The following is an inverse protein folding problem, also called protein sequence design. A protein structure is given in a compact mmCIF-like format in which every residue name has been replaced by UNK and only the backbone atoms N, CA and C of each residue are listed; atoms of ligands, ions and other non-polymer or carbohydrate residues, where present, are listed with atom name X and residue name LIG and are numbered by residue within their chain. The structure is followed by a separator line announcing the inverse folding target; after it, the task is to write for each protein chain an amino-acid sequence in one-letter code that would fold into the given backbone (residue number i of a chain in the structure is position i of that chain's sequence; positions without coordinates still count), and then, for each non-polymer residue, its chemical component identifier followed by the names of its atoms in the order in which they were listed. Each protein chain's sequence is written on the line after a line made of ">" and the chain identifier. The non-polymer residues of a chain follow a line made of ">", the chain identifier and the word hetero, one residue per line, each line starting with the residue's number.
data_IF_929669788856
#
_entry.id   IF_929669788856
#
_cell.length_a   1.000
_cell.length_b   1.000
_cell.length_c   1.000
_cell.angle_alpha   90.00
_cell.angle_beta   90.00
_cell.angle_gamma   90.00
#
_symmetry.space_group_name_H-M   'P 1'
#
loop_
_entity.id
_entity.type
_entity.pdbx_description
1 polymer ?
#
# COMPACT_ATOMS: atom_id res chain seq x y z
N UNK A 1 -14.14 16.80 2.11
CA UNK A 1 -14.06 15.62 2.67
C UNK A 1 -15.74 14.75 2.74
N UNK A 2 -16.42 15.55 3.29
CA UNK A 2 -18.41 15.17 3.47
C UNK A 2 -18.67 14.49 1.85
N UNK A 3 -18.54 15.03 1.11
CA UNK A 3 -19.09 14.60 -0.18
C UNK A 3 -18.05 13.37 -0.53
N UNK A 4 -16.89 13.13 -0.81
CA UNK A 4 -16.36 12.10 -0.36
C UNK A 4 -16.62 10.57 0.02
N UNK A 5 -16.44 10.84 1.46
CA UNK A 5 -17.12 10.32 2.43
C UNK A 5 -18.61 9.47 2.17
N UNK A 6 -19.21 10.64 1.46
CA UNK A 6 -20.56 10.15 0.89
C UNK A 6 -20.59 9.80 -0.27
N UNK A 7 -19.86 9.91 -1.10
CA UNK A 7 -19.83 9.61 -1.78
C UNK A 7 -19.38 8.05 -2.87
N UNK A 8 -19.95 7.35 -2.67
CA UNK A 8 -19.64 5.73 -2.74
C UNK A 8 -19.30 5.36 -4.11
N UNK A 9 -18.60 5.83 -4.99
CA UNK A 9 -18.33 5.24 -6.14
C UNK A 9 -16.80 5.05 -6.27
N UNK A 10 -16.52 3.61 -6.95
CA UNK A 10 -15.01 3.45 -6.94
C UNK A 10 -14.15 4.59 -7.65
N UNK A 11 -14.29 5.03 -8.60
CA UNK A 11 -13.82 6.37 -9.52
C UNK A 11 -13.34 7.43 -8.39
N UNK A 12 -14.36 7.83 -6.99
CA UNK A 12 -14.33 8.56 -6.34
C UNK A 12 -13.21 8.34 -4.87
N UNK A 13 -13.49 7.16 -4.88
CA UNK A 13 -12.37 6.74 -3.69
C UNK A 13 -10.93 6.50 -4.43
N UNK A 14 -10.80 6.06 -5.08
CA UNK A 14 -9.34 6.54 -6.19
C UNK A 14 -8.72 7.59 -5.63
N UNK A 15 -9.57 8.31 -6.56
CA UNK A 15 -9.62 10.38 -6.20
C UNK A 15 -9.01 10.51 -4.86
N UNK A 16 -9.92 10.13 -4.10
CA UNK A 16 -10.00 10.52 -2.52
C UNK A 16 -9.06 9.82 -1.71
N UNK A 17 -8.30 8.76 -1.77
CA UNK A 17 -7.28 8.31 -1.07
C UNK A 17 -5.50 9.39 -0.87
N UNK A 18 -5.65 10.24 -2.31
CA UNK A 18 -4.76 10.88 -2.27
C UNK A 18 -4.49 12.20 -0.94
N UNK A 19 -6.26 12.34 -0.98
CA UNK A 19 -6.59 13.45 0.14
C UNK A 19 -6.59 13.41 1.46
N UNK A 20 -6.21 11.77 2.01
CA UNK A 20 -6.27 11.30 3.43
C UNK A 20 -4.64 11.33 3.40
N UNK A 21 -3.45 11.62 2.70
CA UNK A 21 -2.19 11.55 2.49
C UNK A 21 -2.04 13.00 3.33
N UNK A 22 -2.44 14.22 3.22
CA UNK A 22 -2.30 14.95 3.31
C UNK A 22 -1.66 15.55 4.47
N UNK A 23 -0.40 16.66 5.10
CA UNK A 23 0.37 16.95 5.72
C UNK A 23 0.25 18.71 5.88
N UNK A 24 0.43 19.55 6.64
CA UNK A 24 0.62 20.64 6.95
C UNK A 24 2.07 20.49 6.66
N UNK A 25 2.36 21.53 5.48
CA UNK A 25 4.26 22.00 5.47
C UNK A 25 4.67 23.01 5.94
N UNK A 26 3.13 23.95 5.95
CA UNK A 26 3.97 25.35 6.84
C UNK A 26 2.71 25.95 7.53
N UNK A 27 2.34 26.66 8.56
CA UNK A 27 1.82 27.40 9.41
C UNK A 27 1.04 26.39 10.59
N UNK A 28 0.26 26.89 10.85
CA UNK A 28 -0.40 26.43 12.13
C UNK A 28 -1.05 25.48 11.87
N UNK A 29 -0.73 23.78 12.89
CA UNK A 29 -1.26 22.40 12.30
C UNK A 29 -2.94 22.48 13.20
N UNK A 30 -3.23 23.22 14.01
CA UNK A 30 -3.96 23.16 14.83
C UNK A 30 -5.64 22.85 13.87
N UNK A 31 -5.33 23.89 12.79
CA UNK A 31 -6.66 24.00 12.21
C UNK A 31 -6.74 22.80 11.18
N UNK A 32 -5.77 22.21 10.94
CA UNK A 32 -5.66 20.93 9.81
C UNK A 32 -6.02 19.56 10.44
N UNK A 33 -5.24 19.82 12.20
CA UNK A 33 -5.80 18.52 12.77
C UNK A 33 -7.04 18.63 13.50
N UNK A 34 -7.85 19.75 13.65
CA UNK A 34 -9.31 19.53 13.86
C UNK A 34 -9.56 18.81 12.33
N UNK A 35 -9.58 19.77 11.23
CA UNK A 35 -10.17 18.78 10.33
C UNK A 35 -10.05 17.37 10.16
N UNK A 36 -8.88 17.38 10.01
CA UNK A 36 -8.22 15.69 9.82
C UNK A 36 -9.14 14.67 11.43
N UNK A 37 -9.56 15.15 11.76
CA UNK A 37 -10.09 14.34 13.49
C UNK A 37 -11.17 14.07 12.98
N UNK A 38 -11.87 15.29 12.33
CA UNK A 38 -13.26 14.82 12.08
C UNK A 38 -13.61 14.21 10.26
N UNK A 39 -12.84 14.00 9.93
CA UNK A 39 -12.46 13.08 8.70
C UNK A 39 -12.40 11.86 9.42
N UNK A 40 -11.14 11.67 10.41
CA UNK A 40 -10.72 10.45 10.94
C UNK A 40 -12.49 9.87 11.25
N UNK A 41 -12.83 10.64 12.51
CA UNK A 41 -13.90 10.17 13.43
C UNK A 41 -15.22 9.45 12.13
N UNK A 42 -15.70 10.39 10.95
CA UNK A 42 -17.13 9.80 10.06
C UNK A 42 -16.10 8.73 9.09
N UNK A 43 -14.91 8.51 9.22
CA UNK A 43 -14.68 7.23 8.46
C UNK A 43 -14.65 6.33 9.44
N UNK A 44 -14.20 6.13 10.80
CA UNK A 44 -14.15 5.35 11.73
C UNK A 44 -15.49 4.66 11.91
N UNK A 45 -16.77 5.61 11.50
CA UNK A 45 -17.83 5.04 11.63
C UNK A 45 -19.15 4.69 10.62
N UNK A 46 -18.14 4.94 9.45
CA UNK A 46 -18.88 4.68 8.26
C UNK A 46 -18.38 3.45 7.48
N UNK A 47 -19.03 2.05 8.16
CA UNK A 47 -18.12 0.40 7.34
C UNK A 47 -18.29 0.35 5.96
N UNK A 48 -19.43 1.31 5.27
CA UNK A 48 -19.40 1.14 3.91
C UNK A 48 -18.63 1.37 3.14
N UNK A 49 -18.09 3.00 3.63
CA UNK A 49 -16.69 3.32 3.00
C UNK A 49 -15.48 2.56 3.38
N UNK A 50 -15.06 2.12 4.58
CA UNK A 50 -14.38 1.02 5.00
C UNK A 50 -14.41 -0.54 3.53
N UNK A 51 -15.39 -0.48 3.55
CA UNK A 51 -15.63 -1.85 2.78
C UNK A 51 -15.34 -1.83 1.36
N UNK A 52 -15.66 0.24 1.11
CA UNK A 52 -15.38 0.05 -0.46
C UNK A 52 -13.75 0.75 -0.38
N UNK A 53 -13.08 1.03 0.58
CA UNK A 53 -11.58 1.31 0.41
C UNK A 53 -11.20 -0.65 0.79
N UNK A 54 -11.62 -1.18 1.17
CA UNK A 54 -10.96 -2.60 1.09
C UNK A 54 -11.18 -3.14 -0.01
N UNK A 55 -12.34 -3.65 -1.14
CA UNK A 55 -12.56 -3.74 -2.37
C UNK A 55 -11.44 -3.07 -3.21
N UNK A 56 -11.39 -1.83 -3.06
CA UNK A 56 -10.48 -0.79 -3.92
C UNK A 56 -8.51 -1.82 -3.89
N UNK A 57 -8.66 -1.72 -2.12
CA UNK A 57 -6.75 -1.93 -1.84
C UNK A 57 -7.12 -3.89 -2.25
N UNK A 58 -7.56 -4.33 -2.46
CA UNK A 58 -7.96 -5.69 -3.20
C UNK A 58 -7.89 -5.56 -4.57
N UNK A 59 -7.85 -4.51 -5.30
CA UNK A 59 -7.76 -4.76 -7.15
C UNK A 59 -6.31 -5.02 -7.26
N UNK A 60 -5.25 -4.56 -6.95
CA UNK A 60 -3.88 -4.98 -7.15
C UNK A 60 -3.37 -5.79 -6.55
N UNK A 61 -3.40 -6.90 -6.94
CA UNK A 61 -3.09 -8.34 -6.29
C UNK A 61 -1.55 -8.15 -6.71
N UNK A 62 -0.59 -8.94 -5.42
CA UNK A 62 0.82 -9.22 -5.64
C UNK A 62 1.12 -10.10 -6.93
N UNK A 63 2.14 -10.23 -7.22
CA UNK A 63 2.57 -10.61 -8.56
C UNK A 63 3.42 -12.00 -8.59
N UNK A 64 2.63 -12.68 -7.51
CA UNK A 64 3.14 -14.15 -6.86
C UNK A 64 1.96 -15.14 -7.44
N UNK A 65 2.08 -16.34 -7.84
CA UNK A 65 1.51 -17.41 -8.45
C UNK A 65 1.33 -18.32 -7.09
N UNK A 66 0.93 -19.40 -7.88
CA UNK A 66 0.12 -20.80 -6.74
C UNK A 66 1.56 -21.36 -6.63
N UNK A 67 2.28 -21.52 -7.70
CA UNK A 67 3.79 -22.54 -8.00
C UNK A 67 5.08 -22.00 -7.23
N UNK A 68 5.23 -20.58 -6.47
CA UNK A 68 5.87 -20.09 -6.14
C UNK A 68 6.70 -19.01 -7.13
N UNK A 69 6.13 -18.92 -8.19
CA UNK A 69 7.04 -18.03 -9.01
C UNK A 69 6.31 -16.80 -9.17
N UNK A 70 6.91 -15.56 -9.87
CA UNK A 70 6.43 -14.45 -10.20
C UNK A 70 5.64 -13.97 -11.11
N UNK A 71 4.70 -13.35 -10.74
CA UNK A 71 3.26 -13.35 -12.01
C UNK A 71 4.15 -12.20 -12.79
N UNK A 72 4.83 -12.76 -14.13
CA UNK A 72 5.46 -11.06 -15.02
C UNK A 72 4.44 -11.03 -15.97
N UNK A 73 4.31 -10.12 -16.79
CA UNK A 73 3.29 -9.79 -18.15
C UNK A 73 3.99 -10.78 -19.13
N UNK A 74 3.09 -11.09 -19.71
CA UNK A 74 3.15 -12.39 -20.94
C UNK A 74 3.57 -11.97 -22.38
N UNK A 75 3.46 -10.43 -22.74
CA UNK A 75 3.49 -9.80 -23.71
C UNK A 75 3.64 -8.49 -23.85
N UNK A 76 4.11 -8.06 -25.32
CA UNK A 76 4.15 -6.59 -25.17
C UNK A 76 5.37 -5.88 -24.49
N UNK A 77 5.99 -4.82 -24.52
CA UNK A 77 6.84 -3.86 -24.34
C UNK A 77 7.99 -4.41 -23.06
N UNK A 78 6.26 -5.21 -22.18
CA UNK A 78 6.78 -5.30 -20.41
C UNK A 78 7.13 -6.44 -20.16
N UNK A 79 7.30 -7.66 -21.26
CA UNK A 79 7.04 -8.96 -21.24
C UNK A 79 8.51 -9.19 -20.21
N UNK A 80 7.75 -10.36 -19.63
CA UNK A 80 8.62 -10.62 -18.82
C UNK A 80 9.41 -9.38 -17.25
N UNK A 81 8.61 -8.45 -17.08
CA UNK A 81 8.58 -7.63 -15.99
C UNK A 81 6.77 -7.71 -14.91
N UNK A 82 7.37 -7.06 -13.79
CA UNK A 82 6.13 -6.96 -13.17
C UNK A 82 6.13 -5.57 -12.61
N UNK A 83 5.04 -4.80 -12.48
CA UNK A 83 5.05 -3.89 -11.67
C UNK A 83 5.48 -3.71 -10.45
N UNK A 84 6.62 -3.18 -9.82
CA UNK A 84 6.59 -3.69 -8.41
C UNK A 84 6.06 -1.88 -7.67
N UNK A 85 5.90 -0.80 -8.28
CA UNK A 85 4.88 -0.07 -7.42
C UNK A 85 3.74 -0.35 -6.88
N UNK A 86 2.42 -0.74 -8.37
CA UNK A 86 0.70 -0.80 -8.34
C UNK A 86 1.01 -2.51 -7.38
N UNK A 87 1.72 -3.03 -7.81
CA UNK A 87 1.61 -4.76 -7.22
C UNK A 87 2.64 -5.18 -6.52
N UNK A 88 3.37 -4.51 -6.16
CA UNK A 88 4.11 -4.68 -5.02
C UNK A 88 3.71 -3.60 -4.01
N UNK A 89 4.40 -2.20 -4.22
CA UNK A 89 4.12 -1.65 -2.83
C UNK A 89 2.69 -1.05 -2.45
N UNK A 90 1.46 -1.27 -3.88
CA UNK A 90 0.04 -0.79 -3.56
C UNK A 90 -0.17 -1.57 -2.15
N UNK A 91 -0.63 -2.60 -2.02
CA UNK A 91 -1.65 -3.67 -1.33
C UNK A 91 -0.82 -3.14 0.22
N UNK A 92 0.50 -2.77 0.73
CA UNK A 92 1.02 -2.18 1.88
C UNK A 92 0.42 -0.80 1.77
N UNK A 93 0.32 -0.02 1.16
CA UNK A 93 0.26 1.51 0.94
C UNK A 93 -1.34 1.38 1.44
N UNK A 94 -1.74 1.23 0.30
CA UNK A 94 -3.62 1.23 0.69
C UNK A 94 -4.23 0.05 1.62
N UNK A 95 -3.72 -0.77 2.15
CA UNK A 95 -3.90 -1.82 3.20
C UNK A 95 -3.88 -1.02 4.54
N UNK A 96 -2.44 -0.61 4.86
CA UNK A 96 -2.00 0.31 5.83
C UNK A 96 -2.90 1.90 6.10
N UNK A 97 -3.33 2.47 4.81
CA UNK A 97 -4.17 3.87 4.88
C UNK A 97 -5.71 3.47 5.17
N UNK A 98 -5.75 2.27 5.03
CA UNK A 98 -7.41 1.90 5.80
C UNK A 98 -7.51 1.44 6.62
N UNK A 99 -6.61 0.41 7.53
CA UNK A 99 -6.76 0.29 8.69
C UNK A 99 -6.43 1.66 9.29
N UNK A 100 -5.30 2.37 9.43
CA UNK A 100 -5.09 3.22 10.18
C UNK A 100 -5.87 4.67 10.08
N UNK A 101 -6.68 4.55 8.88
CA UNK A 101 -7.79 5.70 9.03
C UNK A 101 -9.21 5.02 9.71
N UNK A 102 -9.37 3.48 9.88
CA UNK A 102 -10.65 3.17 10.33
C UNK A 102 -10.52 2.85 11.89
N UNK A 103 -9.44 3.27 12.27
CA UNK A 103 -8.86 3.40 13.65
C UNK A 103 -8.62 4.65 14.62
N UNK A 104 -8.31 5.77 13.36
CA UNK A 104 -7.91 7.17 13.97
C UNK A 104 -6.78 7.51 13.94
N UNK A 105 -6.14 6.75 13.06
CA UNK A 105 -4.52 7.17 13.10
C UNK A 105 -4.55 8.10 11.88
N UNK A 106 -4.05 9.46 12.46
CA UNK A 106 -3.59 10.58 11.24
C UNK A 106 -2.33 10.59 10.87
N UNK A 107 -1.47 9.35 11.02
CA UNK A 107 -0.09 8.99 10.26
C UNK A 107 -0.15 8.72 8.65
N UNK A 108 0.79 9.91 7.57
CA UNK A 108 0.43 9.39 6.55
C UNK A 108 1.37 8.77 5.92
N UNK A 109 2.50 8.56 6.65
CA UNK A 109 3.93 7.55 6.34
C UNK A 109 2.86 5.98 6.23
N UNK A 110 3.57 5.00 5.55
CA UNK A 110 2.65 3.99 5.43
C UNK A 110 3.52 3.21 6.67
N UNK A 111 4.78 2.98 6.83
CA UNK A 111 5.49 2.21 7.66
C UNK A 111 4.99 3.01 9.29
N UNK A 112 4.95 4.01 9.29
CA UNK A 112 4.26 5.14 10.71
C UNK A 112 2.80 4.58 10.80
N UNK A 113 2.01 4.45 9.62
CA UNK A 113 0.80 3.71 10.04
C UNK A 113 0.84 2.27 10.77
N UNK A 114 1.85 1.18 9.80
CA UNK A 114 2.11 0.11 10.77
C UNK A 114 2.48 -0.23 11.91
N UNK A 115 2.96 0.84 12.14
CA UNK A 115 3.86 0.79 13.37
C UNK A 115 2.56 1.26 14.72
N UNK A 116 2.07 2.64 14.31
CA UNK A 116 0.92 2.65 15.31
C UNK A 116 -0.32 1.62 15.19
N UNK A 117 -0.45 1.03 14.19
CA UNK A 117 -1.68 -0.08 14.57
C UNK A 117 -1.30 -0.87 15.16
N UNK A 118 0.16 -1.00 14.96
CA UNK A 118 0.86 -2.29 15.87
C UNK A 118 0.96 -1.68 17.45
N UNK A 119 1.23 -0.98 17.44
CA UNK A 119 1.28 -0.26 19.29
C UNK A 119 -0.24 0.13 19.68
N UNK A 120 -1.65 -0.11 18.82
CA UNK A 120 -2.94 -0.32 19.12
C UNK A 120 -3.18 -1.51 19.25
N UNK A 121 -2.55 -2.52 19.21
CA UNK A 121 -3.29 -3.54 19.07
C UNK A 121 -4.28 -4.44 17.51
N UNK A 122 -4.47 -3.64 16.51
CA UNK A 122 -4.73 -3.41 15.34
C UNK A 122 -4.12 -4.38 15.14
N UNK A 123 -3.09 -4.76 15.06
CA UNK A 123 -2.12 -5.90 14.37
C UNK A 123 -1.46 -6.46 15.28
N UNK A 124 -1.19 -8.04 14.81
CA UNK A 124 0.03 -8.94 15.49
C UNK A 124 1.55 -8.40 15.58
N UNK A 125 1.99 -7.74 16.41
CA UNK A 125 3.00 -7.57 16.33
C UNK A 125 4.20 -7.88 15.35
N UNK A 126 4.16 -9.79 15.43
CA UNK A 126 4.79 -10.24 14.29
C UNK A 126 4.49 -9.79 12.58
N UNK A 127 3.09 -10.03 12.50
CA UNK A 127 2.69 -9.47 11.38
C UNK A 127 2.91 -7.97 10.99
N UNK A 128 3.22 -7.33 11.41
CA UNK A 128 3.07 -6.01 11.66
C UNK A 128 4.83 -5.46 10.93
N UNK A 129 5.41 -6.01 11.94
CA UNK A 129 6.90 -6.50 11.60
C UNK A 129 6.95 -6.74 9.99
N UNK A 130 6.54 -7.75 9.90
CA UNK A 130 6.90 -8.44 8.38
C UNK A 130 6.04 -7.82 7.67
N UNK A 131 5.19 -6.92 7.96
CA UNK A 131 4.44 -6.11 6.91
C UNK A 131 5.44 -4.82 6.16
N UNK A 132 6.35 -4.43 7.36
CA UNK A 132 7.08 -3.10 7.34
C UNK A 132 8.53 -3.59 6.88
N UNK A 133 8.98 -4.72 7.18
CA UNK A 133 10.35 -5.22 5.86
C UNK A 133 9.92 -5.54 5.01
N UNK A 134 8.56 -6.20 4.61
CA UNK A 134 8.25 -6.34 3.27
C UNK A 134 7.93 -5.33 2.12
N UNK A 135 7.44 -4.06 3.18
CA UNK A 135 7.02 -3.01 2.23
C UNK A 135 9.31 -2.04 1.92
N UNK A 136 9.80 -2.03 3.02
CA UNK A 136 11.13 -1.40 3.42
C UNK A 136 11.63 -2.00 1.77
N UNK A 137 12.05 -3.56 2.07
CA UNK A 137 12.53 -4.28 0.86
C UNK A 137 11.98 -3.96 -0.87
N UNK A 138 11.02 -3.99 -1.11
CA UNK A 138 10.66 -3.55 -2.52
C UNK A 138 11.13 -1.89 -2.81
N UNK A 139 10.56 -1.36 -1.63
CA UNK A 139 11.11 0.42 -1.93
C UNK A 139 12.79 0.37 -2.08
N UNK A 140 13.17 -0.45 -1.13
CA UNK A 140 14.72 -0.80 -2.21
C UNK A 140 15.17 -1.28 -3.37
N UNK A 141 14.59 -2.45 -3.79
CA UNK A 141 14.80 -2.82 -4.72
C UNK A 141 14.12 -1.81 -5.86
N UNK A 142 13.20 -0.96 -5.69
CA UNK A 142 12.90 -0.20 -6.50
C UNK A 142 13.86 1.33 -6.57
N UNK A 143 14.59 1.60 -5.77
CA UNK A 143 15.14 2.79 -5.45
C UNK A 143 16.60 2.07 -6.29
N UNK A 144 17.11 0.90 -5.92
CA UNK A 144 18.08 0.42 -6.67
C UNK A 144 17.69 0.39 -8.04
N UNK A 145 16.68 0.14 -8.69
CA UNK A 145 16.20 0.20 -9.80
C UNK A 145 16.50 1.48 -10.62
N UNK A 146 15.35 2.60 -9.94
CA UNK A 146 15.47 3.94 -10.31
C UNK A 146 17.07 4.26 -10.17
N UNK A 147 18.06 4.12 -9.43
CA UNK A 147 19.48 4.89 -9.53
C UNK A 147 20.22 3.85 -11.01
N UNK A 148 20.02 2.81 -10.72
CA UNK A 148 20.50 2.11 -12.43
C UNK A 148 20.51 3.16 -13.54
N UNK A 149 18.55 2.89 -13.75
CA UNK A 149 18.27 3.61 -14.91
C UNK A 149 18.55 4.75 -14.97
N UNK A 150 18.43 6.00 -13.78
CA UNK A 150 19.84 7.03 -14.47
C UNK A 150 20.93 7.27 -14.18
N UNK A 151 21.71 6.00 -13.61
CA UNK A 151 23.23 6.07 -14.33
C UNK A 151 23.07 5.55 -15.89
N UNK A 152 22.32 4.55 -16.37
CA UNK A 152 22.33 4.22 -17.66
C UNK A 152 21.59 5.28 -18.72
N UNK A 153 21.04 6.52 -18.00
CA UNK A 153 20.15 7.85 -18.71
C UNK A 153 19.29 7.51 -19.57
N UNK A 154 18.60 5.99 -18.78
CA UNK A 154 17.09 5.65 -19.38
C UNK A 154 16.19 6.21 -18.92
N UNK A 155 14.41 6.38 -19.44
CA UNK A 155 13.32 6.47 -18.66
C UNK A 155 13.42 5.68 -16.87
N UNK A 156 12.88 6.27 -16.02
CA UNK A 156 12.33 5.96 -15.16
C UNK A 156 10.82 4.78 -14.65
N UNK A 157 11.15 3.72 -14.61
CA UNK A 157 10.34 2.74 -14.60
C UNK A 157 9.83 2.09 -13.77
N UNK A 158 8.49 1.64 -13.32
CA UNK A 158 8.78 0.63 -11.93
C UNK A 158 8.10 -0.86 -12.52
N UNK A 159 8.56 -1.28 -13.87
CA UNK A 159 8.72 -2.28 -14.22
C UNK A 159 9.73 -3.08 -13.86
N UNK A 160 10.10 -4.55 -12.94
CA UNK A 160 11.23 -5.26 -12.83
C UNK A 160 11.45 -6.39 -13.08
N UNK A 161 12.05 -6.82 -13.98
CA UNK A 161 12.82 -7.90 -14.64
C UNK A 161 12.93 -8.68 -13.09
N UNK A 162 12.49 -9.90 -12.77
CA UNK A 162 12.73 -10.51 -11.66
C UNK A 162 14.17 -11.17 -11.86
N UNK A 163 14.26 -11.58 -13.07
CA UNK A 163 15.54 -12.66 -13.18
C UNK A 163 16.28 -11.43 -13.07
N UNK A 164 16.61 -10.26 -13.08
CA UNK A 164 17.83 -9.62 -13.03
C UNK A 164 18.25 -9.52 -11.47
N UNK A 165 17.67 -9.68 -10.41
CA UNK A 165 17.99 -9.59 -9.31
C UNK A 165 19.26 -11.05 -9.23
N UNK A 166 19.56 -11.01 -7.78
CA UNK A 166 20.74 -12.18 -7.33
C UNK A 166 19.22 -12.64 -6.81
N UNK A 167 19.71 -14.33 -6.10
CA UNK A 167 18.91 -15.14 -5.49
C UNK A 167 18.54 -14.65 -4.55
N UNK A 168 19.30 -14.51 -3.41
CA UNK A 168 18.80 -13.64 -2.57
C UNK A 168 17.41 -12.68 -2.26
N UNK A 169 17.91 -11.63 -2.68
CA UNK A 169 16.67 -10.36 -2.99
C UNK A 169 15.61 -10.89 -3.89
N UNK A 170 16.16 -12.25 -4.90
CA UNK A 170 14.83 -12.77 -5.47
C UNK A 170 13.99 -13.25 -4.27
N UNK A 171 14.24 -14.18 -3.14
CA UNK A 171 13.89 -14.65 -2.79
C UNK A 171 13.15 -13.94 -1.81
N UNK A 172 14.07 -12.94 -1.29
CA UNK A 172 12.99 -11.94 -0.47
C UNK A 172 12.32 -10.90 -1.15
N UNK A 173 12.52 -10.90 -2.07
CA UNK A 173 11.14 -10.15 -2.92
C UNK A 173 9.75 -10.95 -2.90
N UNK A 174 10.34 -12.48 -3.13
CA UNK A 174 8.80 -13.07 -3.09
C UNK A 174 8.64 -13.59 -2.07
N UNK A 175 8.76 -13.52 -1.00
CA UNK A 175 8.46 -13.26 0.57
C UNK A 175 8.07 -12.12 0.91
N UNK A 176 8.36 -10.51 0.21
CA UNK A 176 7.73 -9.50 0.45
C UNK A 176 6.48 -9.64 0.04
N UNK A 177 6.47 -9.87 -1.00
CA UNK A 177 4.94 -10.38 -2.22
C UNK A 177 4.16 -11.10 -0.81
N UNK A 178 4.07 -11.99 -0.62
CA UNK A 178 3.59 -12.98 0.01
C UNK A 178 3.14 -12.22 1.73
N UNK A 179 3.89 -11.68 1.99
CA UNK A 179 3.15 -10.34 3.10
C UNK A 179 2.26 -9.40 2.81
N UNK A 180 2.51 -9.13 1.63
CA UNK A 180 1.82 -7.71 0.78
C UNK A 180 0.08 -8.98 0.47
N UNK A 181 0.30 -9.84 0.60
CA UNK A 181 -0.90 -10.70 0.26
C UNK A 181 -2.20 -11.45 1.21
N UNK A 182 -1.12 -11.20 2.19
CA UNK A 182 -1.62 -12.05 3.81
C UNK A 182 -2.35 -10.59 4.26
N UNK A 183 -1.53 -9.49 3.97
CA UNK A 183 -2.36 -7.97 4.47
C UNK A 183 -3.59 -8.12 3.98
N UNK A 184 -3.52 -7.89 2.16
CA UNK A 184 -4.58 -8.21 1.05
C UNK A 184 -5.89 -9.31 1.89
N UNK A 185 -5.52 -10.38 2.48
CA UNK A 185 -6.14 -11.72 2.50
C UNK A 185 -7.02 -11.47 4.03
N UNK A 186 -6.04 -10.77 4.74
CA UNK A 186 -6.68 -10.37 6.77
C UNK A 186 -7.43 -8.87 6.19
N UNK A 187 -7.61 -8.21 5.55
CA UNK A 187 -8.52 -7.38 4.87
C UNK A 187 -9.97 -7.79 4.24
N UNK A 188 -9.48 -8.71 3.55
CA UNK A 188 -11.12 -9.56 3.09
C UNK A 188 -11.69 -10.40 3.62
N UNK A 189 -10.86 -10.55 4.98
CA UNK A 189 -11.65 -11.35 5.98
C UNK A 189 -12.48 -10.23 7.41
N UNK A 190 -11.51 -9.08 7.28
CA UNK A 190 -12.34 -8.40 8.48
C UNK A 190 -13.26 -7.66 7.88
N UNK A 191 -13.06 -7.65 5.94
CA UNK A 191 -14.89 -6.68 5.62
C UNK A 191 -15.79 -7.62 4.92
N UNK A 192 -15.37 -8.56 5.12
CA UNK A 192 -16.18 -9.42 4.29
C UNK A 192 -16.03 -9.47 3.09
N UNK A 193 -15.34 -9.66 2.17
CA UNK A 193 -15.02 -9.98 0.67
C UNK A 193 -14.14 -10.96 0.06
#
# INVERSE_FOLDING_TARGET
>A
FDRIIASTTPANLLKSAIYFDFRVVWGDRRAADQVFSGVLRKIGSNTLFQQQMAQNALQHRPPIGRLRDFVVARSGAEKDTLDIKVQGLGPFVDGARLLALANGIAASNTQERLQQLRQRGVLDPLDADAYIEGYQFIQLVRMQQHQQQDREQRPFSNRLDPDSLNQLDRRILRESFRQAKRLQGSLALRYNL
#
